data_IF_550459008555
#
_entry.id   IF_550459008555
#
_cell.length_a   1.000
_cell.length_b   1.000
_cell.length_c   1.000
_cell.angle_alpha   90.00
_cell.angle_beta   90.00
_cell.angle_gamma   90.00
#
_symmetry.space_group_name_H-M   'P 1'
#
loop_
_entity.id
_entity.type
_entity.pdbx_description
1 polymer ?
#
# COMPACT_ATOMS: atom_id res chain seq x y z
N UNK A 1 -48.33 20.68 19.74
CA UNK A 1 -48.48 20.23 18.64
C UNK A 1 -47.91 21.21 17.01
N UNK A 2 -47.31 20.85 16.59
CA UNK A 2 -46.44 19.48 16.43
C UNK A 2 -45.15 19.73 15.65
N UNK A 3 -44.13 19.07 15.89
CA UNK A 3 -42.95 19.06 15.71
C UNK A 3 -42.69 19.30 14.31
N UNK A 4 -41.90 19.31 13.31
CA UNK A 4 -40.86 18.17 12.35
C UNK A 4 -39.29 18.95 12.15
N UNK A 5 -38.41 18.79 13.06
CA UNK A 5 -37.20 18.70 12.48
C UNK A 5 -37.07 17.97 11.47
N UNK A 6 -36.40 18.24 10.54
CA UNK A 6 -35.87 17.61 8.80
C UNK A 6 -34.39 16.71 9.82
N UNK A 7 -34.12 15.90 10.34
CA UNK A 7 -33.15 15.20 9.72
C UNK A 7 -32.46 15.06 9.09
N UNK A 8 -31.45 15.74 7.84
CA UNK A 8 -31.02 15.37 6.69
C UNK A 8 -29.90 14.06 7.40
N UNK A 9 -29.59 13.04 7.22
CA UNK A 9 -28.63 11.86 7.21
C UNK A 9 -28.02 12.10 6.02
N UNK A 10 -27.15 12.56 6.33
CA UNK A 10 -26.11 12.98 4.93
C UNK A 10 -25.28 11.07 5.01
N UNK A 11 -25.50 10.29 4.38
CA UNK A 11 -24.64 9.10 4.35
C UNK A 11 -23.67 9.56 4.00
N UNK A 12 -22.28 9.37 4.52
CA UNK A 12 -21.16 9.10 4.46
C UNK A 12 -20.80 7.51 3.95
N UNK A 13 -21.18 7.48 2.72
CA UNK A 13 -20.49 5.78 1.79
C UNK A 13 -19.66 6.51 1.58
N UNK A 14 -18.98 5.87 3.05
CA UNK A 14 -17.27 5.53 2.51
C UNK A 14 -17.15 4.19 1.56
N UNK A 15 -17.20 4.77 -0.05
CA UNK A 15 -16.59 3.36 -0.31
C UNK A 15 -15.37 2.79 -0.21
N UNK A 16 -15.42 1.78 -0.28
CA UNK A 16 -14.64 1.15 0.32
C UNK A 16 -13.31 1.06 -1.03
N UNK A 17 -12.83 1.68 -1.20
CA UNK A 17 -12.06 1.48 -2.52
C UNK A 17 -10.73 0.31 -2.09
N UNK A 18 -10.75 -1.29 -2.64
CA UNK A 18 -9.43 -1.52 -2.64
C UNK A 18 -8.81 -0.75 -4.00
N UNK A 19 -7.24 -0.17 -3.08
CA UNK A 19 -6.13 0.59 -3.49
C UNK A 19 -6.23 -0.34 -5.14
N UNK A 20 -5.97 0.57 -6.02
CA UNK A 20 -5.70 -0.14 -7.48
C UNK A 20 -4.46 -0.72 -7.41
N UNK A 21 -3.17 -0.35 -6.51
CA UNK A 21 -1.81 -0.64 -5.88
C UNK A 21 -1.63 -1.21 -5.40
N UNK A 22 -2.66 -2.01 -4.65
CA UNK A 22 -2.08 -2.89 -3.72
C UNK A 22 -2.03 -2.31 -1.79
N UNK A 23 -0.90 -1.58 -1.82
CA UNK A 23 -1.10 -0.87 -0.80
C UNK A 23 -1.77 0.85 -0.56
N UNK A 24 -2.02 1.29 0.41
CA UNK A 24 -2.67 2.44 0.70
C UNK A 24 -1.60 3.51 1.05
N UNK A 25 -0.32 2.99 0.81
CA UNK A 25 0.89 4.45 0.40
C UNK A 25 0.94 4.32 -1.20
N UNK A 26 0.51 3.56 -2.11
CA UNK A 26 0.78 3.59 -3.39
C UNK A 26 -0.50 4.20 -4.05
N UNK A 27 0.11 4.81 -5.21
CA UNK A 27 -1.14 5.24 -5.68
C UNK A 27 -0.65 5.20 -7.66
N UNK A 28 -1.98 4.95 -8.62
CA UNK A 28 -1.35 4.94 -9.68
C UNK A 28 -0.88 6.24 -10.76
N UNK A 29 0.28 5.93 -10.96
CA UNK A 29 0.98 6.63 -11.81
C UNK A 29 0.34 6.89 -13.20
N UNK A 30 -0.30 7.81 -13.41
CA UNK A 30 -1.23 8.35 -14.22
C UNK A 30 -1.90 6.75 -14.72
N UNK A 31 -2.87 7.14 -16.15
CA UNK A 31 -3.88 6.15 -16.25
C UNK A 31 -2.86 5.38 -17.43
N UNK A 32 -1.90 4.45 -17.23
CA UNK A 32 -1.22 3.82 -17.68
C UNK A 32 -1.29 2.32 -17.89
N UNK A 33 -1.62 1.51 -18.71
CA UNK A 33 -1.60 0.13 -18.74
C UNK A 33 -0.06 -0.20 -19.37
N UNK A 34 0.84 -0.76 -18.57
CA UNK A 34 1.72 -1.73 -18.71
C UNK A 34 2.02 -3.23 -19.09
N UNK A 35 3.13 -3.37 -19.46
CA UNK A 35 3.56 -4.50 -19.29
C UNK A 35 4.52 -5.31 -18.50
N UNK A 36 5.39 -4.11 -18.74
CA UNK A 36 6.64 -4.19 -17.80
C UNK A 36 6.44 -2.72 -16.95
N UNK A 37 7.55 -2.68 -15.87
CA UNK A 37 7.75 -0.99 -15.25
C UNK A 37 8.71 -0.41 -16.15
N UNK A 38 9.25 -0.72 -17.23
CA UNK A 38 9.83 0.39 -18.38
C UNK A 38 9.04 1.03 -18.97
N UNK A 39 7.40 0.54 -19.02
CA UNK A 39 6.39 1.10 -19.83
C UNK A 39 6.07 2.13 -19.03
N UNK A 40 6.42 2.31 -17.91
CA UNK A 40 5.73 3.43 -16.65
C UNK A 40 6.56 4.83 -17.26
N UNK A 41 6.14 6.05 -16.97
CA UNK A 41 6.90 7.04 -17.21
C UNK A 41 7.41 7.54 -16.44
N UNK A 42 6.82 7.21 -14.83
CA UNK A 42 7.91 7.46 -14.03
C UNK A 42 8.67 6.10 -13.03
N UNK A 43 9.96 7.04 -13.23
CA UNK A 43 11.16 6.11 -12.88
C UNK A 43 10.77 5.05 -11.47
N UNK A 44 10.04 5.65 -10.69
CA UNK A 44 9.81 5.07 -9.46
C UNK A 44 8.12 4.22 -9.11
N UNK A 45 7.92 4.12 -10.41
CA UNK A 45 6.80 3.31 -10.09
C UNK A 45 6.73 1.64 -10.93
N UNK A 46 6.04 0.86 -10.44
CA UNK A 46 6.23 -0.38 -10.87
C UNK A 46 4.99 -1.16 -11.84
N UNK A 47 4.96 -1.72 -12.56
CA UNK A 47 3.92 -2.42 -13.52
C UNK A 47 3.62 -3.62 -12.76
N UNK A 48 2.59 -3.40 -12.04
CA UNK A 48 1.44 -4.18 -10.92
C UNK A 48 0.54 -4.81 -11.81
N UNK A 49 0.20 -6.68 -11.27
CA UNK A 49 -1.05 -6.85 -12.03
C UNK A 49 -2.60 -5.87 -10.67
N UNK A 50 -3.11 -5.07 -11.28
CA UNK A 50 -4.45 -5.18 -10.10
C UNK A 50 -5.47 -5.49 -10.14
N UNK A 51 -5.68 -6.30 -9.22
CA UNK A 51 -6.74 -7.34 -9.15
C UNK A 51 -8.27 -6.12 -9.33
N UNK A 52 -8.57 -5.03 -8.76
CA UNK A 52 -9.70 -3.96 -9.20
C UNK A 52 -9.68 -3.87 -10.75
N UNK A 53 -9.06 -3.80 -11.51
CA UNK A 53 -9.45 -3.39 -12.78
C UNK A 53 -9.10 -4.69 -13.70
N UNK A 54 -8.68 -5.41 -13.35
CA UNK A 54 -8.18 -7.01 -14.00
C UNK A 54 -7.15 -7.07 -14.97
N UNK A 55 -6.74 -6.00 -14.67
CA UNK A 55 -4.68 -5.11 -15.53
C UNK A 55 -3.94 -4.81 -15.10
N UNK A 56 -2.69 -4.94 -15.69
CA UNK A 56 -1.19 -4.28 -15.49
C UNK A 56 -1.83 -2.94 -15.53
N UNK A 57 -1.22 -2.45 -14.65
CA UNK A 57 -1.05 -0.43 -14.53
C UNK A 57 0.07 -0.04 -13.79
N UNK A 58 0.73 0.83 -13.54
CA UNK A 58 2.07 1.58 -13.13
C UNK A 58 1.30 2.09 -11.53
N UNK A 59 2.14 1.71 -10.79
CA UNK A 59 1.86 2.32 -9.47
C UNK A 59 3.32 2.54 -9.00
N UNK A 60 3.21 3.56 -8.38
CA UNK A 60 4.22 4.42 -7.70
C UNK A 60 3.91 5.11 -6.25
N UNK A 61 4.59 5.66 -5.55
CA UNK A 61 4.41 6.02 -4.12
C UNK A 61 3.10 7.70 -4.58
N UNK A 62 2.64 6.86 -3.68
CA UNK A 62 1.51 8.36 -3.10
C UNK A 62 1.59 9.41 -2.81
N UNK A 63 1.58 10.61 -3.57
CA UNK A 63 2.39 12.03 -3.07
C UNK A 63 1.86 12.13 -1.80
N UNK A 64 3.13 12.42 -0.41
CA UNK A 64 2.88 12.86 1.00
C UNK A 64 2.45 12.25 1.72
N UNK A 65 2.43 10.52 1.03
CA UNK A 65 2.56 9.66 2.05
C UNK A 65 3.41 9.03 2.83
N UNK A 66 2.96 8.87 4.17
CA UNK A 66 4.13 7.91 4.99
C UNK A 66 4.61 6.34 4.62
N UNK A 67 5.69 6.57 4.35
CA UNK A 67 6.02 5.23 3.92
C UNK A 67 7.00 4.47 5.22
N UNK A 68 6.67 2.80 5.03
CA UNK A 68 7.44 2.18 5.79
C UNK A 68 9.17 2.38 6.09
N UNK A 69 9.94 2.14 7.31
CA UNK A 69 10.69 2.31 7.35
C UNK A 69 11.34 1.17 8.31
N UNK A 70 12.57 0.30 7.97
CA UNK A 70 12.96 -1.04 8.59
C UNK A 70 13.82 -0.30 10.53
N UNK A 71 13.71 -0.56 11.53
CA UNK A 71 14.70 -0.24 12.32
C UNK A 71 16.28 -0.39 12.43
N UNK A 72 16.60 0.11 12.75
CA UNK A 72 18.17 -0.23 12.93
C UNK A 72 19.29 0.04 11.63
N UNK A 73 18.53 0.75 10.67
CA UNK A 73 19.22 1.17 8.95
C UNK A 73 19.18 -0.28 8.23
N UNK A 74 18.19 -1.54 8.66
CA UNK A 74 18.23 -2.41 8.09
C UNK A 74 17.36 -2.07 7.00
N UNK A 75 17.58 -2.85 5.47
CA UNK A 75 16.97 -2.43 4.84
C UNK A 75 15.00 -3.03 4.20
N UNK A 76 14.32 -2.13 3.67
CA UNK A 76 12.92 -2.16 3.54
C UNK A 76 13.54 -3.15 2.43
N UNK A 77 12.48 -4.63 2.18
CA UNK A 77 12.04 -5.18 1.47
C UNK A 77 11.48 -4.86 0.14
N UNK A 78 11.83 -4.89 -1.25
CA UNK A 78 11.54 -4.05 -2.25
C UNK A 78 11.63 -4.78 -3.64
N UNK A 79 10.69 -5.67 -3.96
CA UNK A 79 10.79 -6.47 -5.05
C UNK A 79 10.19 -5.64 -6.57
N UNK A 80 10.81 -4.26 -6.53
CA UNK A 80 10.29 -3.44 -7.58
C UNK A 80 11.48 -2.87 -6.90
N UNK A 81 11.17 -1.20 -8.27
CA UNK A 81 11.86 -0.13 -8.15
C UNK A 81 11.81 1.35 -6.97
N UNK A 82 10.41 1.01 -5.97
CA UNK A 82 10.13 1.54 -5.38
C UNK A 82 9.61 0.93 -3.55
N UNK A 83 9.47 1.36 -2.70
CA UNK A 83 9.07 1.22 -1.73
C UNK A 83 7.53 0.76 -1.93
N UNK A 84 6.61 1.55 -2.94
CA UNK A 84 5.36 0.84 -3.21
C UNK A 84 4.97 -0.42 -3.45
N UNK A 85 6.32 -1.10 -3.72
CA UNK A 85 6.17 -2.80 -3.85
C UNK A 85 7.22 -3.40 -3.15
N UNK A 86 6.86 -2.95 -1.78
CA UNK A 86 7.31 -3.65 -0.07
C UNK A 86 6.22 -5.03 0.50
N UNK A 87 6.70 -5.71 0.99
CA UNK A 87 5.68 -6.18 1.73
C UNK A 87 5.39 -6.35 3.06
N UNK A 88 4.24 -5.92 3.44
CA UNK A 88 3.51 -5.76 4.70
C UNK A 88 3.18 -7.33 5.16
N UNK A 89 3.72 -7.54 6.76
CA UNK A 89 3.94 -8.91 7.04
C UNK A 89 2.72 -8.76 8.36
N UNK A 90 2.32 -10.16 8.50
CA UNK A 90 1.67 -10.13 9.96
C UNK A 90 2.80 -10.18 11.12
N UNK A 91 2.29 -9.82 12.30
CA UNK A 91 2.86 -10.28 13.35
C UNK A 91 3.82 -11.29 13.08
N UNK A 92 5.02 -11.58 13.80
CA UNK A 92 6.08 -12.30 13.71
C UNK A 92 5.28 -13.73 14.66
N UNK A 93 4.33 -13.96 15.05
CA UNK A 93 3.77 -15.24 15.75
C UNK A 93 2.67 -15.78 14.51
N UNK A 94 2.62 -15.18 13.48
CA UNK A 94 1.47 -15.26 12.21
C UNK A 94 2.60 -16.09 11.13
N UNK A 95 1.69 -16.46 10.70
CA UNK A 95 2.63 -17.61 9.34
C UNK A 95 3.17 -16.84 8.11
N UNK A 96 3.20 -15.50 7.84
CA UNK A 96 3.41 -14.73 7.37
C UNK A 96 4.93 -14.40 7.54
N UNK A 97 5.81 -15.09 5.85
CA UNK A 97 6.30 -15.62 5.94
C UNK A 97 7.42 -14.58 4.91
N UNK A 98 8.35 -13.79 5.37
CA UNK A 98 9.22 -12.67 4.43
C UNK A 98 10.12 -13.76 3.43
N UNK A 99 10.76 -13.14 2.51
CA UNK A 99 11.19 -13.63 1.64
C UNK A 99 12.87 -13.83 2.38
N UNK A 100 13.40 -15.12 1.88
CA UNK A 100 14.85 -15.09 2.44
C UNK A 100 15.67 -13.78 2.59
N UNK A 101 16.23 -14.11 3.69
CA UNK A 101 17.10 -12.93 4.18
C UNK A 101 16.37 -11.36 4.82
N UNK A 102 15.28 -11.96 4.80
CA UNK A 102 14.10 -10.80 5.32
C UNK A 102 13.44 -11.36 6.55
N UNK A 103 13.32 -10.84 7.86
CA UNK A 103 12.59 -11.33 8.58
C UNK A 103 11.43 -9.71 8.85
N UNK A 104 10.91 -10.47 9.49
CA UNK A 104 9.19 -9.48 9.37
C UNK A 104 9.59 -8.36 10.68
N UNK A 105 9.48 -7.13 10.77
CA UNK A 105 10.02 -6.20 12.25
C UNK A 105 8.87 -5.28 12.28
N UNK A 106 8.56 -4.62 13.02
CA UNK A 106 8.12 -3.71 13.34
C UNK A 106 8.32 -2.26 12.56
N UNK A 107 8.21 -1.82 11.77
CA UNK A 107 8.40 -0.52 11.30
C UNK A 107 8.39 0.86 12.34
N UNK A 108 9.41 1.17 12.07
CA UNK A 108 9.55 3.07 13.11
C UNK A 108 8.56 3.76 12.32
N UNK A 109 8.10 3.65 11.27
CA UNK A 109 7.04 4.50 10.94
C UNK A 109 5.99 4.16 11.11
N UNK A 110 4.72 4.96 11.69
CA UNK A 110 3.28 4.63 11.31
C UNK A 110 2.92 4.96 9.73
N UNK A 111 3.02 4.02 9.01
CA UNK A 111 2.86 4.67 7.33
C UNK A 111 1.57 4.29 7.16
N UNK A 112 0.97 4.99 6.07
CA UNK A 112 -0.27 4.95 5.83
C UNK A 112 -0.74 3.04 5.26
N UNK A 113 -1.57 2.66 5.98
CA UNK A 113 -2.16 1.85 5.81
C UNK A 113 -3.83 1.52 5.86
N UNK A 114 -3.98 0.44 5.03
CA UNK A 114 -5.47 0.15 5.19
C UNK A 114 -5.74 -0.55 6.68
N UNK A 115 -6.82 -0.08 7.31
CA UNK A 115 -7.56 -0.32 8.53
C UNK A 115 -7.52 -1.57 8.85
N UNK A 116 -6.79 -2.10 9.89
CA UNK A 116 -6.35 -3.44 10.49
C UNK A 116 -5.22 -4.25 9.83
N UNK A 117 -4.33 -3.27 9.11
CA UNK A 117 -3.01 -3.70 8.78
C UNK A 117 -1.90 -3.88 10.10
N UNK A 118 -1.29 -4.55 9.51
CA UNK A 118 -0.11 -4.46 11.03
C UNK A 118 0.52 -3.32 10.90
N UNK A 119 1.69 -2.87 11.42
CA UNK A 119 2.51 -2.23 11.51
C UNK A 119 3.94 -2.43 11.16
N UNK A 120 3.90 -4.11 10.63
CA UNK A 120 4.80 -4.84 10.39
C UNK A 120 5.31 -5.00 9.07
N UNK A 121 7.01 -5.01 8.17
CA UNK A 121 7.34 -4.96 7.52
C UNK A 121 8.06 -6.04 6.95
N UNK A 122 8.80 -6.37 6.07
CA UNK A 122 9.84 -7.19 5.72
C UNK A 122 11.19 -6.41 5.34
N UNK A 123 12.15 -6.67 6.68
CA UNK A 123 13.32 -5.91 6.93
C UNK A 123 14.37 -6.94 6.51
N UNK A 124 15.75 -6.81 6.13
CA UNK A 124 17.37 -7.95 5.93
C UNK A 124 17.44 -7.95 7.48
N UNK A 125 17.86 -9.16 7.83
CA UNK A 125 18.28 -9.39 8.51
C UNK A 125 19.94 -8.94 9.24
#
# INVERSE_FOLDING_TARGET
>A
MNYLQVLTIVSLSTAIYASECYHAFAERSNQEVCKTSDDCSDSSSDCIFSVSTGKHICCGVKEGATLPSCPSGKQLFQNGRGPASTIICAAPDEEDRCPDGFACAESTTDFEKINGQSNYVCCSE
#
